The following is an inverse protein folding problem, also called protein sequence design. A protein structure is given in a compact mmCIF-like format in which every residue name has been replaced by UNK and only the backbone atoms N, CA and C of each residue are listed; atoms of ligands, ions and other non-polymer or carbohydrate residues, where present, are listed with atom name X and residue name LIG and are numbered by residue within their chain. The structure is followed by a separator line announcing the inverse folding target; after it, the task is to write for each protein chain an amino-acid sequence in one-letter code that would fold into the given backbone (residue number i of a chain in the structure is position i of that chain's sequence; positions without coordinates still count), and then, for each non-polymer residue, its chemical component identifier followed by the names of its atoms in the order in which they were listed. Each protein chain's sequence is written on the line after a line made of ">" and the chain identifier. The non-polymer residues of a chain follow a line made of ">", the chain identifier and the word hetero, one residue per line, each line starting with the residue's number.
data_IF_553367087305
#
_entry.id   IF_553367087305
#
_cell.length_a   1.000
_cell.length_b   1.000
_cell.length_c   1.000
_cell.angle_alpha   90.00
_cell.angle_beta   90.00
_cell.angle_gamma   90.00
#
_symmetry.space_group_name_H-M   'P 1'
#
loop_
_entity.id
_entity.type
_entity.pdbx_description
1 polymer ?
#
# COMPACT_ATOMS: atom_id res chain seq x y z
N UNK A 1 7.30 23.14 -14.34
CA UNK A 1 7.65 21.73 -14.42
C UNK A 1 9.54 20.74 -14.27
N UNK A 2 10.06 21.58 -14.96
CA UNK A 2 11.55 21.61 -14.71
C UNK A 2 11.55 21.23 -12.68
N UNK A 3 11.32 22.09 -11.95
CA UNK A 3 11.25 22.55 -10.23
C UNK A 3 10.71 21.55 -9.79
N UNK A 4 9.27 20.99 -10.42
CA UNK A 4 8.64 20.00 -9.68
C UNK A 4 9.53 18.81 -9.95
N UNK A 5 9.97 18.47 -11.58
CA UNK A 5 11.05 16.96 -11.60
C UNK A 5 12.03 17.13 -10.81
N UNK A 6 12.54 18.37 -10.58
CA UNK A 6 13.98 18.31 -9.76
C UNK A 6 13.71 17.80 -8.24
N UNK A 7 12.34 18.40 -7.87
CA UNK A 7 11.83 18.28 -6.48
C UNK A 7 12.21 16.82 -6.52
N UNK A 8 11.04 16.04 -7.27
CA UNK A 8 11.27 14.40 -7.72
C UNK A 8 12.10 13.78 -7.25
N UNK A 9 13.18 13.93 -7.89
CA UNK A 9 14.61 13.50 -8.24
C UNK A 9 15.31 14.14 -7.19
N UNK A 10 15.15 14.77 -6.39
CA UNK A 10 16.19 15.18 -5.26
C UNK A 10 15.36 14.35 -3.87
N UNK A 11 13.57 13.91 -3.69
CA UNK A 11 13.42 12.85 -2.51
C UNK A 11 14.18 11.91 -3.68
N UNK A 12 13.35 11.53 -4.16
CA UNK A 12 14.10 9.94 -4.40
C UNK A 12 16.09 9.67 -4.65
N UNK A 13 16.65 10.55 -4.37
CA UNK A 13 18.11 10.90 -4.36
C UNK A 13 18.10 10.66 -2.55
N UNK A 14 17.49 11.90 -1.75
CA UNK A 14 17.10 11.50 -0.15
C UNK A 14 16.86 10.07 -0.05
N UNK A 15 16.20 10.04 0.17
CA UNK A 15 15.16 8.46 0.68
C UNK A 15 16.22 7.16 -0.24
N UNK A 16 17.03 6.63 -1.15
CA UNK A 16 18.33 6.16 -1.38
C UNK A 16 19.04 6.71 -0.92
N UNK A 17 19.96 7.74 -0.55
CA UNK A 17 21.37 8.20 0.27
C UNK A 17 21.75 8.53 1.40
N UNK A 18 20.21 8.97 1.71
CA UNK A 18 20.20 9.81 3.17
C UNK A 18 19.29 9.07 4.38
N UNK A 19 18.42 8.73 3.51
CA UNK A 19 17.29 8.55 4.63
C UNK A 19 17.71 7.08 6.00
N UNK A 20 17.53 7.85 6.82
CA UNK A 20 18.11 6.54 8.29
C UNK A 20 16.86 6.37 8.79
N UNK A 21 16.44 4.91 9.11
CA UNK A 21 15.28 4.16 9.59
C UNK A 21 15.83 3.76 11.15
N UNK A 22 15.36 3.92 12.33
CA UNK A 22 15.46 3.16 13.36
C UNK A 22 14.99 1.72 13.81
N UNK A 23 15.61 0.77 13.64
CA UNK A 23 15.09 -0.10 13.53
C UNK A 23 15.99 -1.00 15.63
N UNK A 24 15.04 -1.20 16.28
CA UNK A 24 15.16 -1.51 17.23
C UNK A 24 16.64 -1.18 18.07
N UNK A 25 17.08 0.07 18.28
CA UNK A 25 17.72 1.25 18.75
C UNK A 25 18.88 1.82 17.68
N UNK A 26 18.92 0.82 16.32
CA UNK A 26 20.29 1.03 15.79
C UNK A 26 19.51 1.81 14.56
N UNK A 27 20.56 2.60 14.00
CA UNK A 27 20.28 3.49 13.08
C UNK A 27 20.98 2.72 11.19
N UNK A 28 20.15 2.76 10.68
CA UNK A 28 20.49 2.08 9.22
C UNK A 28 19.94 2.71 8.20
N UNK A 29 20.84 3.17 7.08
CA UNK A 29 20.68 3.64 6.04
C UNK A 29 19.38 3.00 5.27
N UNK A 30 18.60 3.28 4.32
CA UNK A 30 17.19 2.78 3.81
C UNK A 30 17.67 2.32 2.85
N UNK A 31 18.40 3.15 1.83
CA UNK A 31 19.36 2.45 0.73
C UNK A 31 20.26 1.56 0.60
N UNK A 32 21.38 1.86 1.29
CA UNK A 32 23.06 0.95 1.26
C UNK A 32 22.33 -0.28 2.63
N UNK A 33 21.67 -0.13 3.56
CA UNK A 33 21.67 -1.42 4.28
C UNK A 33 20.03 -2.03 4.48
N UNK A 34 19.07 -1.38 3.75
CA UNK A 34 18.10 -2.32 3.63
C UNK A 34 17.50 -2.33 2.00
N UNK A 35 17.37 -1.35 0.91
CA UNK A 35 16.79 -1.60 -0.26
C UNK A 35 17.97 -2.26 -0.68
N UNK A 36 19.26 -1.88 -0.92
CA UNK A 36 19.72 -3.20 -1.50
C UNK A 36 19.84 -4.71 -1.42
N UNK A 37 18.81 -5.11 -0.23
CA UNK A 37 19.02 -6.60 -0.27
C UNK A 37 17.98 -7.10 -1.43
N UNK A 38 17.22 -5.93 -1.42
CA UNK A 38 16.43 -6.33 -3.38
C UNK A 38 17.26 -6.00 -4.55
N UNK A 39 17.39 -6.77 -5.50
CA UNK A 39 18.38 -6.24 -6.61
C UNK A 39 17.82 -4.89 -7.82
N UNK A 40 16.32 -4.94 -7.44
CA UNK A 40 15.43 -4.00 -8.31
C UNK A 40 15.31 -2.49 -7.33
N UNK A 41 15.79 -3.04 -5.81
CA UNK A 41 15.13 -1.16 -5.62
C UNK A 41 15.83 -0.26 -5.50
N UNK A 42 17.32 -0.07 -6.19
CA UNK A 42 17.79 0.72 -6.96
C UNK A 42 17.73 1.50 -8.24
N UNK A 43 17.30 0.26 -8.52
CA UNK A 43 16.79 -0.09 -10.06
C UNK A 43 15.13 1.05 -10.22
N UNK A 44 14.29 0.73 -9.19
CA UNK A 44 12.69 0.74 -9.28
C UNK A 44 12.32 1.99 -9.86
N UNK A 45 13.06 2.77 -9.33
CA UNK A 45 12.35 4.74 -10.06
C UNK A 45 13.53 5.21 -10.77
N UNK A 46 14.51 4.87 -11.80
CA UNK A 46 15.61 5.43 -12.59
C UNK A 46 14.56 5.14 -14.36
N UNK A 47 13.28 4.48 -13.83
CA UNK A 47 12.61 4.91 -14.85
C UNK A 47 12.23 6.50 -14.80
N UNK A 48 11.83 6.92 -14.08
CA UNK A 48 11.25 8.46 -13.92
C UNK A 48 12.69 9.12 -14.15
N UNK A 49 13.55 8.92 -13.91
CA UNK A 49 14.89 9.75 -13.94
C UNK A 49 15.08 9.81 -15.92
N UNK A 50 15.31 8.56 -16.43
CA UNK A 50 15.11 8.62 -17.78
C UNK A 50 14.02 9.61 -18.70
N UNK A 51 13.11 9.39 -17.87
CA UNK A 51 11.53 9.81 -18.54
C UNK A 51 11.95 11.62 -18.24
N UNK A 52 12.34 11.67 -17.38
CA UNK A 52 12.59 13.13 -16.48
C UNK A 52 13.59 13.60 -18.00
N UNK A 53 14.83 13.38 -17.92
CA UNK A 53 15.89 13.43 -18.82
C UNK A 53 16.01 13.69 -20.79
N UNK A 54 15.09 12.85 -20.61
CA UNK A 54 14.50 12.59 -21.66
C UNK A 54 13.72 13.65 -22.44
N UNK A 55 12.37 13.91 -21.69
CA UNK A 55 11.52 14.89 -21.76
C UNK A 55 12.13 16.13 -21.87
N UNK A 56 12.39 16.77 -21.21
CA UNK A 56 13.34 17.38 -20.31
C UNK A 56 14.76 18.49 -21.34
N UNK A 57 15.58 17.63 -21.60
CA UNK A 57 16.63 17.62 -22.68
C UNK A 57 16.73 17.65 -23.82
N UNK A 58 16.39 18.62 -24.41
CA UNK A 58 16.61 18.78 -25.92
C UNK A 58 17.38 18.19 -26.92
N UNK A 59 18.45 17.84 -26.47
CA UNK A 59 19.20 17.16 -27.32
C UNK A 59 19.65 15.46 -27.23
N UNK A 60 18.59 15.71 -26.48
CA UNK A 60 18.14 13.48 -26.44
C UNK A 60 17.25 13.32 -27.23
N UNK A 61 16.28 14.21 -28.20
CA UNK A 61 15.23 14.24 -29.04
C UNK A 61 15.98 14.29 -30.34
N UNK A 62 17.28 14.59 -30.63
CA UNK A 62 17.57 14.25 -31.90
C UNK A 62 18.80 12.69 -32.32
N UNK A 63 18.55 11.93 -30.77
CA UNK A 63 18.76 11.25 -31.20
C UNK A 63 17.74 9.96 -31.47
N UNK A 64 17.41 9.50 -32.77
CA UNK A 64 16.72 8.84 -32.84
C UNK A 64 16.66 7.27 -31.65
N UNK A 65 17.55 6.81 -30.77
CA UNK A 65 17.55 5.89 -29.99
C UNK A 65 16.53 6.39 -28.99
N UNK A 66 16.52 7.73 -28.48
CA UNK A 66 15.35 8.02 -27.55
C UNK A 66 14.33 8.62 -28.11
N UNK A 67 12.81 7.54 -27.63
CA UNK A 67 12.24 8.32 -28.34
C UNK A 67 10.86 8.34 -27.07
N UNK A 68 9.75 8.88 -27.39
CA UNK A 68 9.09 9.13 -26.49
C UNK A 68 7.81 8.65 -27.09
N UNK A 69 7.76 6.97 -27.13
CA UNK A 69 5.88 6.35 -28.12
C UNK A 69 5.29 5.73 -26.85
N UNK A 70 4.45 7.10 -25.99
CA UNK A 70 3.50 6.74 -25.14
C UNK A 70 2.84 5.26 -25.33
N UNK A 71 2.41 3.87 -24.30
CA UNK A 71 2.40 4.36 -23.49
C UNK A 71 4.43 3.62 -22.85
N UNK A 72 5.17 4.05 -24.05
CA UNK A 72 6.77 3.40 -23.70
C UNK A 72 7.74 4.56 -23.91
N UNK A 73 9.03 4.65 -23.10
CA UNK A 73 10.01 5.03 -23.15
C UNK A 73 11.28 4.55 -23.94
N UNK A 74 11.69 4.58 -25.30
CA UNK A 74 12.63 4.17 -25.79
C UNK A 74 13.82 4.81 -25.33
N UNK A 75 15.06 4.10 -24.88
CA UNK A 75 15.71 4.82 -24.50
C UNK A 75 17.08 4.12 -25.24
N UNK A 76 17.74 4.43 -25.64
CA UNK A 76 18.61 3.35 -26.27
C UNK A 76 18.33 2.58 -27.09
N UNK A 77 18.89 0.93 -26.21
CA UNK A 77 17.86 -0.41 -27.06
C UNK A 77 17.20 -1.04 -26.02
N UNK A 78 16.98 -0.14 -24.86
CA UNK A 78 15.82 -0.37 -23.76
C UNK A 78 14.63 0.36 -24.04
N UNK A 79 13.11 -0.75 -23.67
CA UNK A 79 12.01 -0.07 -23.94
C UNK A 79 11.83 0.00 -22.44
N UNK A 80 10.94 1.19 -21.99
CA UNK A 80 10.77 1.51 -20.55
C UNK A 80 8.92 1.44 -20.43
N UNK A 81 8.12 0.81 -19.56
CA UNK A 81 7.15 1.08 -19.56
C UNK A 81 6.44 2.19 -18.15
N UNK A 82 6.31 3.10 -18.69
CA UNK A 82 6.18 4.42 -18.23
C UNK A 82 4.84 4.12 -17.68
N UNK A 83 3.54 3.58 -17.72
CA UNK A 83 2.82 3.56 -16.70
C UNK A 83 2.40 2.85 -15.69
N UNK A 84 3.94 2.34 -14.82
CA UNK A 84 4.12 2.08 -13.36
C UNK A 84 4.39 3.02 -12.76
N UNK A 85 4.97 4.02 -13.34
CA UNK A 85 5.28 5.79 -12.63
C UNK A 85 4.64 6.53 -12.80
N UNK A 86 4.22 6.88 -14.11
CA UNK A 86 3.29 7.98 -14.51
C UNK A 86 1.97 7.75 -14.50
N UNK A 87 1.13 8.56 -13.61
CA UNK A 87 -0.67 8.51 -13.63
C UNK A 87 -1.14 9.58 -13.87
N UNK A 88 -2.35 9.88 -14.96
CA UNK A 88 -2.93 10.71 -15.52
C UNK A 88 -2.52 11.69 -16.64
N UNK A 89 -2.02 10.25 -17.31
CA UNK A 89 -1.41 11.44 -18.39
C UNK A 89 -2.24 11.71 -19.58
N UNK A 90 -2.48 12.82 -19.69
CA UNK A 90 -2.61 13.39 -20.55
C UNK A 90 -2.07 13.30 -21.92
N UNK A 91 -2.34 12.56 -23.23
CA UNK A 91 -1.62 12.77 -24.46
C UNK A 91 -1.79 14.18 -25.74
N UNK A 92 -0.85 14.53 -26.09
CA UNK A 92 -0.98 15.81 -26.73
C UNK A 92 0.72 16.39 -26.89
N UNK A 93 0.25 17.91 -27.60
CA UNK A 93 1.17 18.86 -27.54
C UNK A 93 2.61 18.34 -28.60
N UNK A 94 3.42 18.58 -28.65
CA UNK A 94 4.60 18.43 -29.74
C UNK A 94 5.37 17.46 -28.83
N UNK A 95 5.62 16.63 -28.09
CA UNK A 95 5.98 16.04 -27.47
C UNK A 95 5.59 14.72 -26.77
N UNK A 96 4.12 14.64 -27.14
CA UNK A 96 3.47 13.23 -27.16
C UNK A 96 2.67 13.41 -25.70
N UNK A 97 2.91 14.11 -24.91
CA UNK A 97 2.68 14.37 -23.53
C UNK A 97 2.12 15.28 -23.11
N UNK A 98 0.96 16.22 -22.63
CA UNK A 98 0.57 17.06 -22.71
C UNK A 98 0.86 17.64 -21.11
N UNK A 99 0.79 16.71 -20.43
CA UNK A 99 0.13 16.88 -18.80
C UNK A 99 0.23 15.45 -18.04
N UNK A 100 0.82 15.53 -17.07
CA UNK A 100 0.81 14.23 -16.17
C UNK A 100 0.25 14.43 -14.64
N UNK A 101 -0.59 13.64 -14.19
CA UNK A 101 -1.34 14.29 -13.08
C UNK A 101 -0.16 13.74 -11.60
N UNK A 102 -0.07 13.07 -11.74
CA UNK A 102 0.48 11.58 -10.69
C UNK A 102 1.68 11.19 -10.84
N UNK A 103 2.93 11.02 -9.71
CA UNK A 103 4.27 10.36 -10.21
C UNK A 103 4.42 9.78 -8.73
N UNK A 104 4.26 8.15 -9.52
CA UNK A 104 4.54 6.91 -8.40
C UNK A 104 5.78 6.47 -8.42
N UNK A 105 6.63 6.53 -7.12
CA UNK A 105 8.13 6.39 -6.62
C UNK A 105 7.55 5.19 -5.80
N UNK A 106 8.47 4.01 -6.36
CA UNK A 106 8.05 2.49 -5.36
C UNK A 106 9.52 2.14 -5.19
N UNK A 107 9.49 1.91 -3.82
CA UNK A 107 10.48 1.51 -2.71
C UNK A 107 10.25 0.21 -2.01
N UNK A 108 11.09 -0.76 -2.87
CA UNK A 108 10.54 -2.11 -2.24
C UNK A 108 11.22 -2.72 -1.11
N UNK A 109 10.37 -3.22 -0.58
CA UNK A 109 10.71 -3.57 1.21
C UNK A 109 10.99 -4.95 1.03
N UNK A 110 12.20 -5.67 1.18
CA UNK A 110 12.51 -7.18 1.63
C UNK A 110 11.89 -7.50 2.65
N UNK A 111 10.98 -8.86 2.32
CA UNK A 111 11.06 -9.18 3.81
C UNK A 111 11.81 -10.07 4.09
N UNK A 112 12.03 -9.93 5.89
CA UNK A 112 13.15 -10.87 6.40
C UNK A 112 12.51 -12.34 6.81
N UNK A 113 11.98 -12.97 6.09
CA UNK A 113 11.53 -14.33 6.10
C UNK A 113 12.61 -15.42 5.19
N UNK A 114 13.76 -14.46 4.60
CA UNK A 114 14.91 -15.35 4.37
C UNK A 114 16.11 -14.56 4.35
N UNK A 115 17.03 -15.62 5.17
CA UNK A 115 18.13 -15.56 5.75
C UNK A 115 18.66 -14.31 5.13
N UNK A 116 19.64 -13.63 5.62
CA UNK A 116 20.16 -12.53 4.62
C UNK A 116 21.47 -13.39 4.32
N UNK A 117 21.84 -13.51 2.95
CA UNK A 117 23.33 -13.81 2.45
C UNK A 117 23.93 -12.94 1.59
N UNK A 118 25.22 -12.51 1.91
CA UNK A 118 25.91 -12.05 1.16
C UNK A 118 26.95 -12.71 0.69
N UNK A 119 26.95 -12.39 -0.86
CA UNK A 119 27.93 -13.17 -1.99
C UNK A 119 28.59 -12.21 -2.34
N UNK A 120 30.06 -13.24 -1.58
CA UNK A 120 31.38 -12.32 -2.45
C UNK A 120 32.04 -13.09 -3.09
N UNK A 121 32.46 -12.23 -4.43
CA UNK A 121 33.40 -13.04 -5.63
C UNK A 121 34.15 -12.95 -4.94
N UNK A 122 35.79 -13.70 -4.27
CA UNK A 122 36.58 -14.04 -4.62
C UNK A 122 37.51 -14.48 -6.15
N UNK A 123 38.24 -12.83 -6.35
CA UNK A 123 38.64 -13.00 -7.84
C UNK A 123 39.77 -13.87 -8.42
N UNK A 124 40.07 -14.64 -7.44
CA UNK A 124 41.06 -15.55 -7.88
C UNK A 124 40.98 -17.25 -8.04
N UNK A 125 39.19 -17.37 -7.53
CA UNK A 125 38.73 -18.65 -7.94
C UNK A 125 37.36 -18.60 -8.00
N UNK A 126 36.75 -18.92 -8.86
CA UNK A 126 35.21 -18.27 -8.92
C UNK A 126 34.41 -19.18 -7.93
N UNK A 127 34.35 -19.39 -6.87
CA UNK A 127 33.88 -19.51 -5.49
C UNK A 127 32.86 -18.46 -4.95
N UNK A 128 31.62 -18.71 -5.16
CA UNK A 128 30.85 -17.74 -4.02
C UNK A 128 30.62 -18.60 -2.70
N UNK A 129 31.22 -17.68 -1.69
CA UNK A 129 31.17 -17.67 -0.46
C UNK A 129 30.11 -17.35 0.27
N UNK A 130 28.88 -17.98 0.81
CA UNK A 130 27.57 -17.79 1.31
C UNK A 130 27.88 -17.30 2.67
N UNK A 131 28.48 -16.09 2.89
CA UNK A 131 28.21 -15.34 4.38
C UNK A 131 27.05 -14.90 4.76
N UNK A 132 26.54 -15.40 6.00
CA UNK A 132 25.18 -15.17 6.71
C UNK A 132 25.83 -13.93 8.13
N UNK A 133 24.91 -13.09 7.28
CA UNK A 133 24.95 -11.65 7.89
C UNK A 133 23.99 -11.62 8.93
N UNK A 134 24.32 -10.76 10.54
CA UNK A 134 23.49 -10.87 11.47
C UNK A 134 22.52 -10.09 10.95
N UNK A 135 21.63 -10.11 10.36
CA UNK A 135 20.45 -8.88 10.02
C UNK A 135 19.17 -9.60 11.25
N UNK A 136 18.73 -8.40 11.41
CA UNK A 136 17.93 -7.62 12.40
C UNK A 136 16.64 -8.95 12.27
N UNK A 137 15.91 -9.52 12.66
CA UNK A 137 14.70 -10.25 12.22
C UNK A 137 13.49 -9.53 12.46
N UNK A 138 13.35 -8.10 11.97
CA UNK A 138 12.58 -7.28 11.55
C UNK A 138 11.95 -8.17 10.27
N UNK A 139 10.25 -8.25 10.59
CA UNK A 139 9.71 -8.06 9.60
C UNK A 139 9.18 -6.54 8.54
N UNK A 140 9.09 -7.15 7.77
CA UNK A 140 8.64 -6.12 6.05
C UNK A 140 7.79 -4.90 6.76
N UNK A 141 6.76 -4.98 7.55
CA UNK A 141 5.85 -4.52 8.31
C UNK A 141 6.42 -3.08 9.27
N UNK A 142 7.18 -3.96 9.70
CA UNK A 142 8.23 -3.03 10.82
C UNK A 142 9.44 -1.86 9.85
N UNK A 143 9.99 -2.47 9.00
CA UNK A 143 10.83 -1.80 8.15
C UNK A 143 9.45 -0.44 7.62
N UNK A 144 8.77 -1.07 7.50
CA UNK A 144 7.65 -0.14 6.35
C UNK A 144 6.97 0.95 7.07
N UNK A 145 6.75 0.57 8.65
CA UNK A 145 6.09 1.18 9.45
C UNK A 145 7.06 2.40 9.70
N UNK A 146 8.72 1.90 10.10
CA UNK A 146 9.69 3.01 10.35
C UNK A 146 10.32 3.80 9.33
N UNK A 147 10.06 2.96 8.05
CA UNK A 147 10.26 4.07 6.78
C UNK A 147 8.97 5.32 6.46
N UNK A 148 7.80 4.83 6.47
CA UNK A 148 6.88 5.70 6.52
C UNK A 148 7.09 6.86 7.97
N UNK A 149 7.32 6.52 8.69
CA UNK A 149 7.48 7.65 10.15
C UNK A 149 9.01 8.17 9.40
N UNK A 150 9.86 8.17 9.04
CA UNK A 150 10.35 8.44 8.89
C UNK A 150 10.33 9.53 7.66
N UNK A 151 10.01 9.15 6.64
CA UNK A 151 9.41 10.22 5.24
C UNK A 151 8.20 11.14 5.73
N UNK A 152 7.27 10.65 6.40
CA UNK A 152 6.52 12.04 6.90
C UNK A 152 7.10 13.06 8.07
N UNK A 153 7.79 12.65 8.90
CA UNK A 153 9.06 13.29 9.51
C UNK A 153 9.79 14.32 8.22
N UNK A 154 10.13 13.61 7.32
CA UNK A 154 11.16 14.42 6.34
C UNK A 154 10.46 15.59 5.59
N UNK A 155 8.82 14.72 5.26
CA UNK A 155 8.08 15.86 4.21
C UNK A 155 6.88 16.72 5.37
N UNK A 156 6.89 16.83 6.59
CA UNK A 156 6.46 17.31 7.22
C UNK A 156 7.52 18.95 7.88
N UNK A 157 8.56 18.69 7.76
CA UNK A 157 9.77 19.82 7.89
C UNK A 157 9.89 20.76 6.64
N UNK A 158 9.53 19.93 5.19
CA UNK A 158 9.49 20.62 3.92
C UNK A 158 8.55 21.78 3.42
N UNK A 159 8.08 22.46 4.42
CA UNK A 159 6.37 22.72 4.10
C UNK A 159 6.30 24.06 2.94
N UNK A 160 7.80 24.39 2.34
CA UNK A 160 7.65 24.77 0.75
C UNK A 160 7.76 23.88 -0.12
N UNK A 161 6.92 22.53 -0.41
CA UNK A 161 7.27 21.27 -0.97
C UNK A 161 6.34 21.80 -2.49
N UNK A 162 6.81 22.22 -3.32
CA UNK A 162 5.88 22.13 -4.99
C UNK A 162 5.08 20.80 -5.04
N UNK A 163 4.61 20.17 -4.32
CA UNK A 163 4.34 18.66 -4.49
C UNK A 163 3.37 18.16 -3.85
N UNK A 164 2.61 18.03 -3.93
CA UNK A 164 1.95 16.89 -2.61
C UNK A 164 2.46 15.81 -2.76
N UNK A 165 2.41 15.16 -1.70
CA UNK A 165 3.10 13.63 -1.34
C UNK A 165 1.80 12.89 -0.64
N UNK A 166 1.56 11.88 -1.03
CA UNK A 166 0.81 11.07 -0.89
C UNK A 166 1.30 9.44 -0.54
N UNK A 167 1.28 8.67 0.57
CA UNK A 167 2.20 7.35 0.67
C UNK A 167 0.96 5.96 0.80
N UNK A 168 1.61 5.23 0.57
CA UNK A 168 0.70 3.94 0.36
C UNK A 168 1.85 2.90 1.13
N UNK A 169 1.35 2.10 1.90
CA UNK A 169 2.23 0.82 2.66
C UNK A 169 1.14 -0.30 3.06
N UNK A 170 1.86 -1.50 2.69
CA UNK A 170 1.00 -2.40 2.66
C UNK A 170 0.94 -2.59 4.17
N UNK A 171 1.07 -2.22 5.35
CA UNK A 171 1.18 -2.23 6.94
C UNK A 171 0.14 -0.98 7.19
N UNK A 172 0.23 0.08 6.37
CA UNK A 172 -0.78 0.81 6.50
C UNK A 172 -2.71 0.11 6.04
N UNK A 173 -2.65 -0.24 4.94
CA UNK A 173 -3.27 -1.64 4.48
C UNK A 173 -3.98 -2.26 5.67
N UNK A 174 -2.82 -2.66 5.63
CA UNK A 174 -3.69 -3.77 7.13
C UNK A 174 -3.52 -3.47 8.61
N UNK A 175 -3.54 -1.75 8.69
CA UNK A 175 -3.57 -1.06 10.12
C UNK A 175 -5.21 -0.45 9.64
N UNK A 176 -5.24 -0.12 8.89
CA UNK A 176 -6.83 0.43 8.07
C UNK A 176 -7.68 -0.59 8.51
N UNK A 177 -7.47 -2.00 7.73
CA UNK A 177 -8.27 -2.95 8.18
C UNK A 177 -8.88 -3.06 9.28
N UNK A 178 -7.61 -3.73 9.90
CA UNK A 178 -7.88 -3.54 11.34
C UNK A 178 -8.29 -2.84 12.59
N UNK A 179 -8.51 -1.48 12.02
CA UNK A 179 -9.27 -0.70 12.55
C UNK A 179 -10.60 -0.77 11.82
N UNK A 180 -11.10 -0.80 10.66
CA UNK A 180 -12.28 -1.39 10.41
C UNK A 180 -13.17 -2.71 10.48
N UNK A 181 -12.23 -3.55 11.12
CA UNK A 181 -13.08 -3.88 11.52
C UNK A 181 -12.67 -4.63 13.32
N UNK A 182 -11.58 -4.01 14.26
CA UNK A 182 -12.07 -3.12 15.16
C UNK A 182 -13.66 -2.46 15.81
N UNK A 183 -13.58 -1.72 14.85
CA UNK A 183 -14.78 -1.02 14.48
C UNK A 183 -16.27 -1.44 14.70
N UNK A 184 -16.18 -2.38 13.84
CA UNK A 184 -17.38 -3.29 12.85
C UNK A 184 -17.76 -4.72 14.24
N UNK A 185 -16.35 -4.76 14.86
CA UNK A 185 -17.21 -6.33 15.61
C UNK A 185 -18.55 -6.11 16.76
N UNK A 186 -18.54 -4.63 17.29
CA UNK A 186 -19.65 -4.49 18.56
C UNK A 186 -20.90 -4.30 17.74
N UNK A 187 -20.91 -3.91 16.49
CA UNK A 187 -22.05 -3.53 15.66
C UNK A 187 -22.89 -4.85 15.50
N UNK A 188 -21.98 -5.97 14.78
CA UNK A 188 -22.32 -7.40 14.90
C UNK A 188 -23.13 -7.97 16.15
N UNK A 189 -22.31 -7.82 17.28
CA UNK A 189 -22.31 -8.34 18.73
C UNK A 189 -23.91 -7.72 19.11
N UNK A 190 -24.07 -6.40 18.58
CA UNK A 190 -25.43 -5.57 18.82
C UNK A 190 -26.53 -6.00 18.04
N UNK A 191 -26.08 -6.54 16.87
CA UNK A 191 -27.28 -6.90 15.96
C UNK A 191 -27.74 -8.07 16.06
N UNK A 192 -26.85 -9.43 16.95
CA UNK A 192 -26.90 -10.22 16.70
C UNK A 192 -27.83 -10.62 18.24
N UNK A 193 -27.57 -9.90 19.45
CA UNK A 193 -28.19 -9.33 20.54
C UNK A 193 -29.10 -8.58 20.43
N UNK A 194 -29.73 -8.25 19.58
CA UNK A 194 -31.07 -6.98 19.06
C UNK A 194 -31.85 -8.38 18.75
N UNK A 195 -31.53 -9.17 17.68
CA UNK A 195 -32.14 -10.29 16.99
C UNK A 195 -32.52 -11.88 17.72
N UNK A 196 -31.80 -11.95 18.89
CA UNK A 196 -32.52 -12.83 19.84
C UNK A 196 -33.13 -11.92 20.83
N UNK A 197 -33.26 -11.66 21.42
CA UNK A 197 -34.16 -10.24 22.20
C UNK A 197 -35.33 -10.32 21.39
N UNK A 198 -35.53 -9.76 20.11
CA UNK A 198 -36.45 -9.95 19.27
C UNK A 198 -37.50 -11.06 19.06
N UNK A 199 -36.61 -12.21 18.67
CA UNK A 199 -36.83 -13.98 18.46
C UNK A 199 -37.70 -14.44 19.79
N UNK A 200 -36.82 -14.24 20.86
CA UNK A 200 -37.51 -14.51 22.08
C UNK A 200 -38.79 -13.65 22.38
N UNK A 201 -38.97 -12.63 22.18
CA UNK A 201 -39.95 -11.40 22.35
C UNK A 201 -40.65 -12.18 21.47
N UNK A 202 -40.89 -12.28 20.68
CA UNK A 202 -42.03 -12.73 19.49
C UNK A 202 -42.51 -14.24 19.56
N UNK A 203 -41.84 -15.15 20.20
CA UNK A 203 -42.35 -15.97 20.92
C UNK A 203 -42.69 -16.59 21.88
N UNK A 204 -42.54 -15.28 22.88
CA UNK A 204 -43.00 -15.11 24.06
C UNK A 204 -44.95 -14.42 23.93
N UNK A 205 -44.95 -13.61 22.78
CA UNK A 205 -45.92 -13.27 22.32
C UNK A 205 -47.08 -13.93 21.93
N UNK A 206 -46.35 -15.25 20.79
CA UNK A 206 -46.81 -16.17 20.15
C UNK A 206 -47.34 -16.90 21.32
N UNK A 207 -46.56 -17.36 22.32
CA UNK A 207 -47.30 -18.60 23.02
C UNK A 207 -47.80 -17.93 24.08
N UNK A 208 -48.40 -16.75 24.99
CA UNK A 208 -49.48 -15.90 25.62
C UNK A 208 -50.59 -15.57 24.51
N UNK A 209 -50.21 -15.57 23.55
CA UNK A 209 -52.12 -16.03 22.58
C UNK A 209 -51.77 -17.08 21.91
N UNK A 210 -51.52 -18.22 22.43
CA UNK A 210 -51.80 -19.62 21.96
C UNK A 210 -52.49 -19.66 23.53
N UNK A 211 -51.76 -19.77 24.76
CA UNK A 211 -52.73 -19.29 25.86
C UNK A 211 -54.19 -18.77 26.08
N UNK A 212 -54.35 -18.20 25.76
CA UNK A 212 -55.33 -16.97 25.85
C UNK A 212 -56.42 -17.91 25.25
N UNK A 213 -56.21 -18.58 24.29
CA UNK A 213 -57.36 -19.16 23.27
C UNK A 213 -57.93 -20.55 23.56
N UNK A 214 -56.93 -20.81 24.79
CA UNK A 214 -57.66 -22.41 25.28
C UNK A 214 -58.58 -22.18 26.64
N UNK A 215 -58.76 -20.76 27.03
CA UNK A 215 -59.57 -20.55 28.21
C UNK A 215 -61.09 -20.24 27.61
N UNK A 216 -61.16 -19.58 26.49
CA UNK A 216 -62.64 -19.34 25.80
C UNK A 216 -63.22 -20.67 25.07
N UNK A 217 -62.51 -21.39 24.51
CA UNK A 217 -63.07 -22.74 23.73
C UNK A 217 -63.49 -24.12 25.14
N UNK A 218 -63.59 -24.13 25.93
CA UNK A 218 -63.88 -24.92 26.81
C UNK A 218 -65.34 -24.68 27.61
N UNK A 219 -65.73 -23.16 27.46
CA UNK A 219 -66.98 -22.23 27.71
C UNK A 219 -67.63 -22.82 26.78
N UNK A 220 -67.74 -22.81 25.89
CA UNK A 220 -68.47 -22.68 24.01
C UNK A 220 -68.94 -24.27 24.20
N UNK A 221 -68.69 -25.24 24.43
CA UNK A 221 -68.87 -26.28 23.86
C UNK A 221 -69.68 -27.47 25.09
N UNK A 222 -69.63 -26.25 26.22
CA UNK A 222 -70.74 -26.68 27.42
C UNK A 222 -71.83 -26.34 27.28
N UNK A 223 -72.10 -25.04 26.34
CA UNK A 223 -73.36 -24.42 26.20
C UNK A 223 -74.47 -24.57 25.33
N UNK A 224 -74.22 -25.74 24.50
CA UNK A 224 -74.83 -26.25 23.29
C UNK A 224 -75.22 -27.70 23.21
N UNK A 225 -75.31 -28.32 24.74
CA UNK A 225 -76.15 -29.46 24.78
C UNK A 225 -77.33 -29.30 25.90
N UNK A 226 -77.66 -28.18 26.39
CA UNK A 226 -78.97 -28.24 27.02
C UNK A 226 -80.02 -27.44 26.46
N UNK A 227 -80.03 -27.59 25.16
CA UNK A 227 -81.35 -27.42 24.30
C UNK A 227 -81.37 -28.53 23.16
N UNK A 228 -81.97 -29.45 23.74
CA UNK A 228 -83.07 -30.51 23.35
C UNK A 228 -83.57 -31.73 24.28
#
# INVERSE_FOLDING_TARGET
>A
MIDIATEILSLNEFVLNNLTVNLNGRVYNFGKDICVRTTLCPLSNTIVQFFFDAFWNEKLWDDPRVRLDYPFLHFFENKFFLPLHLYGVKLGGAKGIESIEMIHLHYPIPSTDHACYTYRILQESFCVQKFKKNCSNETAEVVGDALESALKEYLAINEQSLIKTAMFSFSMLKNEMNKNTLYTFPFISLTILLLVTFTIFSWFVYFFDSRGNTMLKNDLYMAENFEK
#
